data_IF_656578180845
#
_entry.id   IF_656578180845
#
_cell.length_a   1.000
_cell.length_b   1.000
_cell.length_c   1.000
_cell.angle_alpha   90.00
_cell.angle_beta   90.00
_cell.angle_gamma   90.00
#
_symmetry.space_group_name_H-M   'P 1'
#
loop_
_entity.id
_entity.type
_entity.pdbx_description
1 polymer ?
#
# COMPACT_ATOMS: atom_id res chain seq x y z
N UNK A 1 -15.22 20.76 -0.48
CA UNK A 1 -13.44 20.28 -0.34
C UNK A 1 -13.51 18.45 0.13
N UNK A 2 -14.13 18.70 1.26
CA UNK A 2 -14.68 16.79 1.93
C UNK A 2 -15.53 16.17 0.94
N UNK A 3 -16.23 16.43 0.41
CA UNK A 3 -17.11 15.98 -0.63
C UNK A 3 -16.31 15.20 -1.89
N UNK A 4 -15.18 15.86 -2.16
CA UNK A 4 -14.59 15.17 -3.70
C UNK A 4 -13.60 14.00 -3.22
N UNK A 5 -12.72 14.65 -1.70
CA UNK A 5 -11.96 13.34 -0.93
C UNK A 5 -12.84 12.10 -0.60
N UNK A 6 -13.86 12.04 -0.48
CA UNK A 6 -15.14 10.78 -0.53
C UNK A 6 -15.05 10.30 -1.75
N UNK A 7 -15.53 11.08 -3.12
CA UNK A 7 -15.68 10.29 -4.16
C UNK A 7 -14.05 10.08 -4.33
N UNK A 8 -13.15 10.47 -4.34
CA UNK A 8 -11.53 9.95 -4.71
C UNK A 8 -11.57 8.49 -4.19
N UNK A 9 -11.78 8.41 -2.79
CA UNK A 9 -11.36 7.19 -1.94
C UNK A 9 -12.48 6.22 -2.23
N UNK A 10 -13.64 6.27 -2.19
CA UNK A 10 -14.97 5.24 -2.90
C UNK A 10 -14.21 4.84 -4.13
N UNK A 11 -13.54 5.36 -5.46
CA UNK A 11 -13.57 5.23 -6.89
C UNK A 11 -12.27 4.28 -6.38
N UNK A 12 -11.08 5.12 -5.53
CA UNK A 12 -10.07 3.83 -5.24
C UNK A 12 -10.32 2.74 -4.60
N UNK A 13 -11.58 2.63 -4.14
CA UNK A 13 -11.68 1.23 -3.20
C UNK A 13 -12.30 0.62 -4.67
N UNK A 14 -12.93 1.20 -5.39
CA UNK A 14 -14.30 0.30 -6.08
C UNK A 14 -13.23 -0.38 -6.94
N UNK A 15 -12.25 0.11 -7.50
CA UNK A 15 -11.05 -0.09 -8.53
C UNK A 15 -10.50 -1.08 -8.10
N UNK A 16 -9.67 -1.10 -6.84
CA UNK A 16 -9.39 -2.53 -6.29
C UNK A 16 -10.17 -3.62 -6.03
N UNK A 17 -11.30 -3.07 -5.74
CA UNK A 17 -12.30 -4.33 -5.87
C UNK A 17 -12.54 -4.71 -6.93
N UNK A 18 -12.80 -4.46 -8.51
CA UNK A 18 -12.61 -4.81 -9.47
C UNK A 18 -11.39 -5.25 -10.01
N UNK A 19 -10.26 -4.73 -10.02
CA UNK A 19 -9.12 -5.80 -9.90
C UNK A 19 -8.74 -7.27 -9.21
N UNK A 20 -9.19 -7.28 -7.97
CA UNK A 20 -9.15 -8.16 -7.62
C UNK A 20 -9.85 -9.25 -7.79
N UNK A 21 -11.69 -8.86 -8.86
CA UNK A 21 -12.63 -9.71 -8.97
C UNK A 21 -13.46 -9.78 -7.92
N UNK A 22 -13.73 -8.71 -6.60
CA UNK A 22 -13.95 -9.31 -5.51
C UNK A 22 -15.53 -8.23 -5.71
N UNK A 23 -16.63 -8.86 -4.82
CA UNK A 23 -17.69 -8.67 -4.91
C UNK A 23 -18.02 -8.07 -3.36
N UNK A 24 -18.16 -6.71 -3.29
CA UNK A 24 -18.26 -6.03 -1.86
C UNK A 24 -19.53 -6.61 -0.91
N UNK A 25 -20.40 -7.42 -1.20
CA UNK A 25 -21.35 -7.90 -0.38
C UNK A 25 -20.94 -9.44 0.39
N UNK A 26 -20.38 -10.27 -0.64
CA UNK A 26 -19.61 -11.40 -0.22
C UNK A 26 -18.23 -10.87 1.05
N UNK A 27 -17.45 -9.76 0.53
CA UNK A 27 -16.69 -9.72 0.50
C UNK A 27 -16.94 -9.02 2.60
N UNK A 28 -17.83 -8.58 2.25
CA UNK A 28 -18.19 -7.85 3.59
C UNK A 28 -18.63 -9.04 4.83
N UNK A 29 -18.89 -9.89 4.57
CA UNK A 29 -19.09 -11.24 5.19
C UNK A 29 -18.00 -11.76 5.74
N UNK A 30 -17.05 -11.97 4.65
CA UNK A 30 -15.75 -13.01 4.74
C UNK A 30 -14.60 -11.82 5.88
N UNK A 31 -15.13 -10.68 6.05
CA UNK A 31 -14.71 -9.75 7.24
C UNK A 31 -15.55 -9.71 8.42
N UNK A 32 -16.13 -10.23 8.73
CA UNK A 32 -17.24 -9.82 10.00
C UNK A 32 -17.71 -8.72 9.81
N UNK A 33 -18.01 -8.59 8.90
CA UNK A 33 -19.34 -7.11 8.41
C UNK A 33 -20.10 -7.30 8.35
N UNK A 34 -21.46 -6.21 8.80
CA UNK A 34 -22.44 -6.39 8.07
C UNK A 34 -22.36 -6.30 6.48
N UNK A 35 -22.82 -7.35 5.81
CA UNK A 35 -23.54 -7.59 4.93
C UNK A 35 -23.71 -5.99 3.69
N UNK A 36 -24.29 -5.06 3.94
CA UNK A 36 -23.69 -4.00 3.32
C UNK A 36 -22.91 -3.29 3.30
N UNK A 37 -22.05 -3.37 4.66
CA UNK A 37 -20.84 -2.63 4.75
C UNK A 37 -19.88 -1.79 3.91
N UNK A 38 -19.38 -2.85 2.71
CA UNK A 38 -18.81 -2.54 1.88
C UNK A 38 -19.32 -2.11 0.72
N UNK A 39 -20.89 -2.50 0.34
CA UNK A 39 -22.17 -2.08 0.01
C UNK A 39 -22.19 -0.49 0.28
N UNK A 40 -21.98 -0.35 1.56
CA UNK A 40 -22.23 1.52 1.01
C UNK A 40 -21.00 1.99 0.77
N UNK A 41 -19.64 1.38 0.81
CA UNK A 41 -18.76 2.32 0.43
C UNK A 41 -18.81 2.45 -0.66
N UNK A 42 -19.23 1.65 -1.45
CA UNK A 42 -18.97 1.64 -3.28
C UNK A 42 -20.08 2.64 -3.71
N UNK A 43 -20.80 2.94 -2.59
CA UNK A 43 -22.22 3.58 -3.17
C UNK A 43 -21.66 5.48 -2.38
N UNK A 44 -20.61 5.83 -2.73
CA UNK A 44 -20.03 7.48 -1.71
C UNK A 44 -20.51 7.61 0.06
N UNK A 45 -20.93 6.67 0.44
CA UNK A 45 -21.27 6.43 1.74
C UNK A 45 -19.58 5.74 2.54
N UNK A 46 -18.57 6.32 2.56
CA UNK A 46 -17.49 5.87 3.01
C UNK A 46 -17.61 6.35 4.77
N UNK A 47 -16.90 5.79 5.62
CA UNK A 47 -16.91 6.12 6.81
C UNK A 47 -15.92 7.79 6.97
N UNK A 48 -16.72 8.92 7.90
CA UNK A 48 -15.37 9.70 7.89
C UNK A 48 -14.26 9.83 8.09
N UNK A 49 -13.76 8.90 9.27
CA UNK A 49 -12.86 8.39 9.55
C UNK A 49 -11.52 7.79 8.54
N UNK A 50 -12.14 7.19 6.84
CA UNK A 50 -11.30 7.38 6.21
C UNK A 50 -10.83 8.37 5.78
N UNK A 51 -11.81 9.45 5.41
CA UNK A 51 -11.58 10.97 5.40
C UNK A 51 -10.55 11.76 6.15
N UNK A 52 -10.25 11.55 7.41
CA UNK A 52 -9.77 11.93 8.34
C UNK A 52 -8.38 11.52 8.21
N UNK A 53 -8.48 9.94 7.84
CA UNK A 53 -6.72 9.53 7.58
C UNK A 53 -6.15 9.79 6.40
N UNK A 54 -7.00 9.89 5.32
CA UNK A 54 -6.39 10.65 4.18
C UNK A 54 -5.93 12.28 4.41
N UNK A 55 -6.89 13.08 5.30
CA UNK A 55 -6.23 13.92 5.81
C UNK A 55 -4.97 13.98 6.55
N UNK A 56 -4.99 13.21 7.71
CA UNK A 56 -3.83 12.77 8.37
C UNK A 56 -1.85 12.62 7.30
N UNK A 57 -2.82 11.38 6.24
CA UNK A 57 -1.62 11.76 5.12
C UNK A 57 -1.08 12.92 4.68
N UNK A 58 -2.15 13.51 4.05
CA UNK A 58 -1.78 15.18 3.75
C UNK A 58 -0.71 15.95 4.52
N UNK A 59 -0.95 15.86 5.68
CA UNK A 59 0.23 16.25 6.74
C UNK A 59 1.56 15.51 7.15
N UNK A 60 1.69 14.72 6.58
CA UNK A 60 2.89 13.60 6.06
C UNK A 60 2.98 12.24 7.25
N UNK A 61 1.81 12.33 7.69
CA UNK A 61 1.60 10.70 9.08
C UNK A 61 1.52 9.81 7.91
N UNK A 62 2.12 8.76 7.92
CA UNK A 62 2.08 7.51 6.95
C UNK A 62 1.22 6.69 7.88
N UNK A 63 -0.22 6.58 7.02
CA UNK A 63 -1.31 5.74 7.60
C UNK A 63 -0.84 4.01 7.51
N UNK A 64 -0.40 3.85 6.44
CA UNK A 64 0.31 2.70 6.40
C UNK A 64 0.54 1.91 7.33
N UNK A 65 1.83 2.70 8.35
CA UNK A 65 1.86 2.39 9.07
C UNK A 65 1.45 2.43 10.16
N UNK A 66 0.45 3.40 10.75
CA UNK A 66 -0.48 3.96 11.38
C UNK A 66 -1.85 2.41 11.70
N UNK A 67 -2.30 1.98 10.78
CA UNK A 67 -2.98 1.05 10.52
C UNK A 67 -2.94 -0.24 9.95
N UNK A 68 -1.41 -0.53 9.56
CA UNK A 68 -0.79 -1.97 9.24
C UNK A 68 0.23 -2.18 10.00
N UNK A 69 0.65 -1.61 10.51
CA UNK A 69 2.22 -1.74 10.93
C UNK A 69 3.34 -1.41 9.96
N UNK A 70 2.93 -1.54 8.28
CA UNK A 70 4.01 -1.37 7.44
C UNK A 70 5.09 0.19 7.60
N UNK A 71 6.06 -0.51 7.78
CA UNK A 71 7.39 0.40 8.48
C UNK A 71 7.06 1.42 7.02
N UNK A 72 7.45 2.54 6.89
CA UNK A 72 7.87 3.60 6.14
C UNK A 72 9.13 3.15 5.04
N UNK A 73 9.90 2.99 5.79
CA UNK A 73 11.48 2.50 5.39
C UNK A 73 11.55 1.23 4.71
N UNK A 74 10.31 0.43 4.50
CA UNK A 74 10.20 -0.50 4.10
C UNK A 74 8.66 -1.54 3.10
N UNK A 75 8.24 -0.17 2.78
CA UNK A 75 7.03 -0.34 2.15
C UNK A 75 7.29 -0.71 0.43
N UNK A 76 6.44 -2.32 0.76
CA UNK A 76 6.83 -2.94 -1.18
C UNK A 76 7.96 -3.51 -0.77
N UNK A 77 8.66 -3.86 0.24
CA UNK A 77 9.87 -4.65 0.49
C UNK A 77 9.38 -6.29 1.01
N UNK A 78 9.85 -7.38 0.16
CA UNK A 78 9.59 -8.56 1.33
C UNK A 78 10.25 -8.62 2.39
N UNK A 79 10.64 -9.90 3.03
CA UNK A 79 11.11 -9.70 4.91
C UNK A 79 12.71 -9.75 4.37
N UNK A 80 13.12 -10.37 3.23
CA UNK A 80 14.53 -10.45 2.67
C UNK A 80 14.82 -9.55 1.54
N UNK A 81 14.06 -8.63 1.16
CA UNK A 81 14.68 -7.19 0.49
C UNK A 81 14.48 -6.52 1.46
N UNK A 82 13.72 -6.50 2.00
CA UNK A 82 13.92 -5.51 3.52
C UNK A 82 15.37 -5.59 4.10
N UNK A 83 15.82 -6.88 4.69
CA UNK A 83 17.01 -6.90 5.39
C UNK A 83 18.51 -6.44 3.89
N UNK A 84 17.79 -6.76 2.93
CA UNK A 84 19.13 -6.48 1.74
C UNK A 84 19.31 -5.02 1.92
N UNK A 85 17.69 -4.23 1.86
CA UNK A 85 17.83 -2.92 2.03
C UNK A 85 19.13 -2.13 3.20
N UNK A 86 18.48 -2.61 3.95
CA UNK A 86 19.11 -2.34 5.46
C UNK A 86 20.63 -2.21 5.47
N UNK A 87 21.17 -3.51 4.84
CA UNK A 87 22.47 -3.99 5.01
C UNK A 87 23.45 -3.18 3.75
N UNK A 88 22.39 -2.84 2.48
CA UNK A 88 22.65 -1.76 1.49
C UNK A 88 23.09 -0.44 2.12
N UNK A 89 22.07 0.25 3.13
CA UNK A 89 22.46 1.49 3.35
C UNK A 89 23.29 1.58 4.56
N UNK A 90 24.00 0.72 5.17
CA UNK A 90 24.90 0.41 5.44
C UNK A 90 26.55 0.48 5.46
N UNK A 91 26.57 0.25 4.17
CA UNK A 91 27.61 0.08 3.23
C UNK A 91 28.59 1.12 3.09
N UNK A 92 29.62 1.66 2.74
CA UNK A 92 30.55 2.40 2.12
C UNK A 92 29.42 3.21 0.55
N UNK A 93 29.72 4.28 0.09
CA UNK A 93 29.44 4.65 -1.27
C UNK A 93 30.20 3.73 -2.15
N UNK A 94 31.56 3.36 -2.28
CA UNK A 94 31.78 2.47 -3.07
C UNK A 94 31.75 1.07 -3.33
N UNK A 95 31.40 0.78 -1.70
CA UNK A 95 30.61 -1.01 -1.79
C UNK A 95 28.83 -0.84 -2.19
N UNK A 96 28.36 -0.01 -2.13
CA UNK A 96 27.32 0.19 -2.35
C UNK A 96 27.31 0.07 -3.69
N UNK A 97 28.08 1.13 -4.45
CA UNK A 97 28.16 1.15 -6.38
C UNK A 97 28.42 -0.77 -6.62
N UNK A 98 29.88 -1.41 -6.09
CA UNK A 98 29.84 -2.28 -6.13
C UNK A 98 28.87 -3.73 -6.58
N UNK A 99 28.07 -3.70 -5.60
CA UNK A 99 26.94 -4.33 -4.84
C UNK A 99 25.79 -4.29 -6.16
N UNK A 100 25.40 -2.62 -6.34
CA UNK A 100 24.43 -2.35 -7.52
C UNK A 100 25.06 -3.21 -8.93
N UNK A 101 26.27 -2.97 -8.60
CA UNK A 101 27.21 -3.56 -10.43
C UNK A 101 26.97 -4.91 -10.37
N UNK A 102 27.33 -5.77 -9.63
CA UNK A 102 26.98 -6.86 -9.43
C UNK A 102 25.84 -7.48 -9.75
N UNK A 103 24.39 -7.02 -8.64
CA UNK A 103 23.48 -7.14 -9.31
C UNK A 103 22.82 -6.78 -10.60
N UNK A 104 23.14 -5.59 -11.12
CA UNK A 104 23.09 -5.45 -12.53
C UNK A 104 23.34 -6.40 -13.70
N UNK A 105 24.66 -7.30 -13.41
CA UNK A 105 25.31 -8.06 -13.56
C UNK A 105 24.28 -9.66 -14.06
N UNK A 106 24.53 -9.55 -12.62
CA UNK A 106 23.48 -10.93 -12.66
C UNK A 106 21.88 -11.21 -13.15
N UNK A 107 21.41 -10.10 -13.03
CA UNK A 107 19.83 -9.60 -13.62
C UNK A 107 19.78 -9.89 -15.24
N UNK A 108 21.10 -9.31 -15.94
CA UNK A 108 20.80 -9.45 -17.25
C UNK A 108 21.47 -11.06 -17.48
N UNK A 109 22.01 -11.70 -16.73
CA UNK A 109 22.38 -13.46 -17.27
C UNK A 109 21.31 -14.09 -17.00
N UNK A 110 19.75 -13.73 -16.04
CA UNK A 110 18.44 -14.76 -16.01
C UNK A 110 17.90 -14.17 -17.07
N UNK A 111 17.95 -13.12 -17.93
CA UNK A 111 16.49 -12.39 -19.02
C UNK A 111 16.99 -13.50 -20.49
N UNK A 112 18.12 -14.43 -20.21
CA UNK A 112 18.57 -15.53 -21.17
C UNK A 112 18.00 -16.44 -21.28
#
# INVERSE_FOLDING_TARGET
MSENLTMEITQRFSEELERKNLKAKPLSRSIDAHENTLGNYVRNKVPDQWVYLAKLQQQGIDIRYVLLGIDPDYSGLTSEESVLLKAYRQLSPEAQEALLGLGKVMAKESEK
#
